data_IF_340859713024
#
_entry.id   IF_340859713024
#
_cell.length_a   1.000
_cell.length_b   1.000
_cell.length_c   1.000
_cell.angle_alpha   90.00
_cell.angle_beta   90.00
_cell.angle_gamma   90.00
#
_symmetry.space_group_name_H-M   'P 1'
#
loop_
_entity.id
_entity.type
_entity.pdbx_description
1 polymer ?
#
# COMPACT_ATOMS: atom_id res chain seq x y z
N UNK A 1 -21.39 4.15 7.27
CA UNK A 1 -20.40 3.51 6.50
C UNK A 1 -19.25 3.71 6.94
N UNK A 2 -18.05 2.34 6.97
CA UNK A 2 -17.09 2.15 7.02
C UNK A 2 -16.12 2.98 5.86
N UNK A 3 -15.43 4.05 5.79
CA UNK A 3 -14.56 4.19 4.99
C UNK A 3 -13.39 3.33 4.97
N UNK A 4 -12.68 3.43 2.93
CA UNK A 4 -11.97 2.55 3.16
C UNK A 4 -10.37 3.67 3.87
N UNK A 5 -9.70 2.25 4.24
CA UNK A 5 -8.30 2.74 4.53
C UNK A 5 -7.45 3.13 3.50
N UNK A 6 -7.45 3.55 2.42
CA UNK A 6 -6.60 3.70 1.18
C UNK A 6 -7.45 5.31 0.57
N UNK A 7 -6.34 5.81 0.51
CA UNK A 7 -6.58 7.11 -0.67
C UNK A 7 -6.04 7.26 -2.10
N UNK A 8 -6.19 8.05 -2.47
CA UNK A 8 -5.58 8.27 -4.11
C UNK A 8 -4.34 7.82 -4.12
N UNK A 9 -3.93 6.68 -5.13
CA UNK A 9 -2.44 6.37 -5.20
C UNK A 9 -2.05 7.35 -6.15
N UNK A 10 -0.62 7.59 -5.49
CA UNK A 10 0.57 8.23 -5.62
C UNK A 10 1.47 7.41 -6.57
N UNK A 11 2.32 8.42 -7.60
CA UNK A 11 3.12 7.59 -8.87
C UNK A 11 4.44 7.89 -8.08
N UNK A 12 5.03 6.94 -7.86
CA UNK A 12 6.73 6.95 -7.06
C UNK A 12 7.82 6.00 -8.00
N UNK A 13 9.12 6.23 -8.10
CA UNK A 13 9.87 5.40 -8.97
C UNK A 13 9.53 4.45 -8.37
N UNK A 14 9.34 3.53 -9.13
CA UNK A 14 9.28 1.81 -9.27
C UNK A 14 10.41 1.34 -8.35
N UNK A 15 10.36 -0.03 -7.96
CA UNK A 15 11.18 -0.83 -7.91
C UNK A 15 10.93 -2.56 -8.14
N UNK A 16 10.90 -3.22 -8.85
CA UNK A 16 10.13 -3.80 -9.47
C UNK A 16 10.33 -5.38 -8.19
N UNK A 17 9.17 -5.98 -8.19
CA UNK A 17 9.27 -6.81 -6.97
C UNK A 17 8.26 -8.20 -7.79
N UNK A 18 9.04 -9.42 -7.47
CA UNK A 18 8.00 -10.40 -7.84
C UNK A 18 7.66 -10.91 -6.81
N UNK A 19 6.38 -11.51 -6.67
CA UNK A 19 5.10 -11.93 -5.26
C UNK A 19 4.49 -12.89 -6.05
N UNK A 20 4.26 -14.02 -4.90
CA UNK A 20 3.32 -14.80 -4.82
C UNK A 20 2.60 -14.59 -4.08
N UNK A 21 0.87 -14.77 -4.53
CA UNK A 21 -0.20 -14.88 -3.74
C UNK A 21 -1.16 -15.65 -3.81
N UNK A 22 -1.62 -16.46 -2.44
CA UNK A 22 -2.63 -16.79 -2.37
C UNK A 22 -3.96 -16.77 -3.29
N UNK A 23 -4.45 -17.54 -3.99
CA UNK A 23 -5.60 -17.53 -5.09
C UNK A 23 -6.74 -16.92 -4.24
N UNK A 24 -7.18 -16.80 -3.04
CA UNK A 24 -7.71 -16.48 -2.04
C UNK A 24 -7.13 -14.57 -1.80
N UNK A 25 -6.29 -14.67 -1.94
CA UNK A 25 -6.13 -13.00 -1.21
C UNK A 25 -5.77 -12.18 -2.99
N UNK A 26 -5.43 -12.74 -3.58
CA UNK A 26 -5.61 -12.01 -5.49
C UNK A 26 -7.21 -11.88 -5.57
N UNK A 27 -7.86 -12.69 -4.89
CA UNK A 27 -9.08 -12.65 -5.55
C UNK A 27 -9.89 -11.12 -4.26
N UNK A 28 -9.39 -11.40 -3.20
CA UNK A 28 -9.99 -10.19 -2.24
C UNK A 28 -9.48 -8.97 -2.78
N UNK A 29 -7.97 -8.59 -3.40
CA UNK A 29 -7.35 -7.76 -3.41
C UNK A 29 -8.30 -7.03 -4.69
N UNK A 30 -8.72 -7.78 -6.21
CA UNK A 30 -9.51 -7.86 -7.06
C UNK A 30 -10.53 -6.87 -6.47
N UNK A 31 -11.30 -7.76 -5.71
CA UNK A 31 -12.94 -7.00 -5.14
C UNK A 31 -12.14 -6.03 -4.49
N UNK A 32 -11.19 -5.65 -3.74
CA UNK A 32 -10.68 -4.36 -3.45
C UNK A 32 -10.61 -3.21 -4.21
N UNK A 33 -10.04 -3.70 -5.12
CA UNK A 33 -9.87 -2.49 -6.35
C UNK A 33 -11.17 -1.93 -6.80
N UNK A 34 -12.31 -3.18 -7.09
CA UNK A 34 -13.47 -2.59 -7.63
C UNK A 34 -14.52 -1.89 -6.57
N UNK A 35 -14.56 -1.95 -5.57
CA UNK A 35 -15.03 -0.97 -4.23
C UNK A 35 -14.13 0.25 -4.13
N UNK A 36 -12.71 0.44 -4.37
CA UNK A 36 -11.90 1.61 -4.06
C UNK A 36 -12.50 2.40 -5.48
N UNK A 37 -12.05 1.78 -6.68
CA UNK A 37 -12.92 2.64 -8.00
C UNK A 37 -14.15 3.29 -7.85
N UNK A 38 -15.17 2.19 -6.89
CA UNK A 38 -16.44 2.72 -6.82
C UNK A 38 -16.51 3.87 -6.44
N UNK A 39 -15.65 4.16 -4.77
CA UNK A 39 -15.67 5.18 -3.61
C UNK A 39 -14.55 6.62 -4.75
N UNK A 40 -13.80 5.98 -5.25
CA UNK A 40 -13.07 7.09 -5.64
C UNK A 40 -13.11 7.86 -6.90
N UNK A 41 -14.04 7.07 -7.88
CA UNK A 41 -14.37 7.51 -9.65
C UNK A 41 -13.06 7.14 -10.41
N UNK A 42 -11.80 6.76 -9.83
CA UNK A 42 -10.54 6.38 -10.21
C UNK A 42 -10.71 4.94 -10.61
N UNK A 43 -10.64 4.46 -11.86
CA UNK A 43 -10.36 3.27 -12.75
C UNK A 43 -9.19 2.58 -11.90
N UNK A 44 -8.97 1.49 -11.54
CA UNK A 44 -7.91 0.77 -11.39
C UNK A 44 -8.25 -0.86 -11.67
N UNK A 45 -7.25 -0.61 -13.07
CA UNK A 45 -7.71 -1.60 -13.50
C UNK A 45 -6.58 -3.24 -13.28
N UNK A 46 -5.96 -2.61 -12.85
CA UNK A 46 -4.48 -3.59 -12.16
C UNK A 46 -4.31 -3.87 -10.56
N UNK A 47 -5.05 -4.84 -10.44
CA UNK A 47 -4.81 -5.03 -8.60
C UNK A 47 -3.81 -4.46 -7.93
N UNK A 48 -2.86 -5.55 -8.80
CA UNK A 48 -0.97 -5.16 -8.25
C UNK A 48 -0.49 -3.79 -8.05
N UNK A 49 -1.21 -2.82 -8.62
CA UNK A 49 -0.83 -1.09 -8.07
C UNK A 49 -1.41 -0.80 -6.76
N UNK A 50 -2.23 -1.92 -6.10
CA UNK A 50 -2.64 -1.49 -4.55
C UNK A 50 -1.53 -1.84 -3.56
N UNK A 51 -0.41 -3.01 -4.18
CA UNK A 51 0.08 -3.58 -3.22
C UNK A 51 1.29 -2.49 -2.47
N UNK A 52 2.25 -1.99 -3.40
CA UNK A 52 2.62 -1.07 -2.66
C UNK A 52 1.73 -0.24 -1.92
N UNK A 53 0.54 0.85 -2.27
CA UNK A 53 0.15 1.80 -1.02
C UNK A 53 -0.37 0.79 0.17
N UNK A 54 -0.83 -0.01 -0.17
CA UNK A 54 -0.94 -0.71 0.77
C UNK A 54 -0.19 -1.29 2.03
N UNK A 55 1.14 -1.75 1.43
CA UNK A 55 2.40 -2.10 2.36
C UNK A 55 2.70 -0.84 3.02
N UNK A 56 2.97 0.03 1.84
CA UNK A 56 3.16 1.34 3.06
C UNK A 56 2.22 1.86 3.89
N UNK A 57 0.82 2.12 3.77
CA UNK A 57 0.17 2.03 4.46
C UNK A 57 0.14 1.55 5.85
N UNK A 58 0.21 -0.03 5.98
CA UNK A 58 0.76 -0.66 6.77
C UNK A 58 1.95 -0.32 7.73
N UNK A 59 3.01 -0.37 6.93
CA UNK A 59 4.22 0.54 7.86
C UNK A 59 4.12 1.72 8.16
N UNK A 60 3.46 2.30 7.62
CA UNK A 60 3.23 3.58 7.99
C UNK A 60 2.60 3.81 9.43
N UNK A 61 1.38 2.46 9.54
CA UNK A 61 0.41 2.78 11.37
C UNK A 61 1.01 1.83 12.06
N UNK A 62 1.64 0.33 11.90
CA UNK A 62 2.45 -0.23 12.61
C UNK A 62 3.88 0.63 13.45
N UNK A 63 2.87 0.63 14.84
CA UNK A 63 3.77 1.71 15.79
C UNK A 63 5.11 0.89 16.06
N UNK A 64 5.17 -0.59 16.59
CA UNK A 64 6.09 -1.29 16.60
C UNK A 64 7.44 -0.69 15.59
N UNK A 65 7.24 -1.40 14.71
CA UNK A 65 8.16 -1.07 13.04
C UNK A 65 8.62 0.32 13.32
N UNK A 66 7.78 1.99 13.20
CA UNK A 66 8.24 2.74 13.22
C UNK A 66 9.45 2.88 14.69
N UNK A 67 8.99 2.59 15.68
CA UNK A 67 9.88 2.48 16.40
C UNK A 67 11.32 1.79 16.68
N UNK A 68 11.08 0.56 15.63
CA UNK A 68 12.79 -0.03 15.47
C UNK A 68 13.36 0.70 14.41
N UNK A 69 12.57 1.26 13.19
CA UNK A 69 13.00 2.27 12.33
C UNK A 69 13.92 3.32 12.63
N UNK A 70 13.53 4.12 13.65
CA UNK A 70 13.97 5.41 14.37
C UNK A 70 15.21 4.83 15.20
N UNK A 71 15.52 3.59 15.67
CA UNK A 71 16.55 3.70 16.17
C UNK A 71 18.16 2.68 15.41
N UNK A 72 17.14 2.31 14.22
CA UNK A 72 18.36 2.06 13.04
C UNK A 72 19.37 3.22 12.02
N UNK A 73 18.45 3.91 12.05
CA UNK A 73 19.15 4.84 10.96
C UNK A 73 19.80 6.04 12.09
N UNK A 74 20.92 6.01 11.31
CA UNK A 74 21.97 7.17 11.58
C UNK A 74 21.63 8.38 11.16
N UNK A 75 21.26 8.99 11.89
CA UNK A 75 21.03 10.51 11.51
C UNK A 75 21.40 10.99 10.18
N UNK A 76 20.92 10.87 9.04
CA UNK A 76 21.24 11.32 7.73
C UNK A 76 20.98 12.79 7.86
N UNK A 77 22.06 13.68 7.63
CA UNK A 77 21.68 15.12 8.06
C UNK A 77 21.15 15.96 6.81
N UNK A 78 20.32 16.58 7.47
CA UNK A 78 20.02 17.80 6.24
C UNK A 78 21.24 18.40 5.98
N UNK A 79 21.21 18.18 4.10
CA UNK A 79 22.21 19.29 3.77
C UNK A 79 21.63 19.64 2.60
#
# INVERSE_FOLDING_TARGET
>A
MAKLKLGAITDDKPVKLTVELPADVHRDLAAYADVLTRETGQSISDPAKLVAPMLARFMATDRAFAKTRRKGQPAQGKG
#
